data_IF_369675785724
#
_entry.id   IF_369675785724
#
_cell.length_a   1.000
_cell.length_b   1.000
_cell.length_c   1.000
_cell.angle_alpha   90.00
_cell.angle_beta   90.00
_cell.angle_gamma   90.00
#
_symmetry.space_group_name_H-M   'P 1'
#
loop_
_entity.id
_entity.type
_entity.pdbx_description
1 polymer ?
#
# COMPACT_ATOMS: atom_id res chain seq x y z
N UNK A 1 16.56 -12.74 0.49
CA UNK A 1 15.87 -10.99 -0.62
C UNK A 1 14.11 -11.19 -0.07
N UNK A 2 13.96 -10.56 1.35
CA UNK A 2 12.95 -9.90 1.34
C UNK A 2 12.30 -8.88 0.49
N UNK A 3 11.03 -9.62 -0.47
CA UNK A 3 10.78 -8.35 -0.92
C UNK A 3 9.87 -7.91 -0.07
N UNK A 4 10.02 -6.79 1.07
CA UNK A 4 9.33 -6.29 1.99
C UNK A 4 7.88 -5.79 1.10
N UNK A 5 6.55 -6.20 1.34
CA UNK A 5 5.38 -6.12 0.07
C UNK A 5 5.21 -4.96 0.59
N UNK A 6 4.73 -4.50 -0.73
CA UNK A 6 4.40 -2.87 -0.27
C UNK A 6 3.28 -2.81 -0.13
N UNK A 7 2.50 -2.52 1.17
CA UNK A 7 1.42 -2.58 2.16
C UNK A 7 0.61 -0.81 1.07
N UNK A 8 -0.63 -0.91 1.02
CA UNK A 8 -1.59 0.17 0.56
C UNK A 8 -2.44 -0.02 1.27
N UNK A 9 -2.87 1.36 2.13
CA UNK A 9 -4.02 1.53 2.77
C UNK A 9 -5.09 2.48 2.45
N UNK A 10 -6.48 1.54 2.37
CA UNK A 10 -7.67 2.60 1.67
C UNK A 10 -8.19 3.54 2.62
N UNK A 11 -7.85 5.04 1.78
CA UNK A 11 -8.38 5.93 2.45
C UNK A 11 -10.15 5.91 3.06
N UNK A 12 -10.76 5.30 2.66
CA UNK A 12 -12.34 5.20 3.03
C UNK A 12 -12.70 4.43 4.42
N UNK A 13 -11.86 2.97 4.52
CA UNK A 13 -12.17 2.24 5.31
C UNK A 13 -10.81 2.04 6.10
N UNK A 14 -9.28 2.47 6.25
CA UNK A 14 -8.51 1.87 6.87
C UNK A 14 -7.83 0.82 6.60
N UNK A 15 -7.89 -0.04 5.37
CA UNK A 15 -8.04 -1.81 5.55
C UNK A 15 -6.94 -1.44 4.82
N UNK A 16 -5.35 -2.72 5.01
CA UNK A 16 -4.17 -2.82 4.94
C UNK A 16 -4.38 -3.47 3.72
N UNK A 17 -4.14 -3.35 2.58
CA UNK A 17 -3.95 -4.14 1.41
C UNK A 17 -2.50 -4.50 0.62
N UNK A 18 -2.01 -5.81 1.01
CA UNK A 18 -0.56 -5.99 0.08
C UNK A 18 -0.89 -6.21 -1.28
N UNK A 19 0.57 -5.35 -1.92
CA UNK A 19 0.60 -4.83 -3.31
C UNK A 19 0.05 -6.52 -4.22
N UNK A 20 0.78 -7.54 -3.72
CA UNK A 20 0.34 -8.59 -4.41
C UNK A 20 -1.21 -9.17 -4.77
N UNK A 21 -2.09 -8.65 -3.75
CA UNK A 21 -3.19 -8.51 -3.53
C UNK A 21 -4.11 -7.89 -4.82
N UNK A 22 -3.58 -7.13 -5.37
CA UNK A 22 -3.96 -6.00 -5.83
C UNK A 22 -3.37 -6.52 -7.71
N UNK A 23 -2.48 -7.20 -7.31
CA UNK A 23 -1.79 -7.48 -8.65
C UNK A 23 -2.60 -8.85 -9.14
N UNK A 24 -2.98 -9.87 -8.35
CA UNK A 24 -3.62 -10.94 -8.40
C UNK A 24 -5.22 -10.26 -8.98
N UNK A 25 -5.88 -9.33 -8.67
CA UNK A 25 -7.08 -9.17 -9.12
C UNK A 25 -6.71 -8.34 -10.56
N UNK A 26 -6.05 -8.53 -11.36
CA UNK A 26 -6.00 -7.28 -12.88
C UNK A 26 -5.63 -6.19 -12.58
N UNK A 27 -4.72 -5.79 -11.67
CA UNK A 27 -3.89 -4.14 -11.59
C UNK A 27 -4.88 -3.61 -11.50
N UNK A 28 -6.62 -3.61 -10.90
CA UNK A 28 -7.40 -2.30 -10.78
C UNK A 28 -7.48 -1.89 -9.13
N UNK A 29 -6.95 -0.74 -8.90
CA UNK A 29 -6.55 -0.21 -7.65
C UNK A 29 -7.92 -0.02 -6.91
N UNK A 30 -8.49 -1.16 -6.17
CA UNK A 30 -10.31 -1.16 -5.71
C UNK A 30 -9.78 -1.95 -4.29
N UNK A 31 -10.27 -1.26 -3.06
CA UNK A 31 -10.39 -1.64 -2.32
C UNK A 31 -10.90 -2.94 -2.03
N UNK A 32 -10.74 -4.23 -1.33
CA UNK A 32 -11.42 -5.20 -1.55
C UNK A 32 -13.14 -4.96 -0.65
N UNK A 33 -12.57 -4.43 0.24
CA UNK A 33 -13.95 -4.11 1.43
C UNK A 33 -14.93 -3.24 0.81
N UNK A 34 -14.92 -2.18 0.49
CA UNK A 34 -15.56 -0.97 0.46
C UNK A 34 -15.48 -0.71 -1.11
N UNK A 35 -14.85 -1.29 -1.91
CA UNK A 35 -14.85 -1.16 -3.68
C UNK A 35 -13.95 0.59 -3.54
N UNK A 36 -13.92 0.98 -3.09
CA UNK A 36 -12.72 2.58 -3.15
C UNK A 36 -11.72 2.59 -3.86
N UNK A 37 -11.32 3.44 -4.84
CA UNK A 37 -10.40 3.28 -5.60
C UNK A 37 -8.96 3.72 -5.09
N UNK A 38 -9.04 4.92 -4.00
CA UNK A 38 -7.68 5.41 -3.78
C UNK A 38 -7.14 4.80 -2.68
N UNK A 39 -6.00 4.29 -2.73
CA UNK A 39 -4.99 3.47 -1.91
C UNK A 39 -4.05 4.78 -1.78
N UNK A 40 -3.07 4.71 -0.62
CA UNK A 40 -2.32 5.18 0.21
C UNK A 40 -1.37 4.54 0.27
N UNK A 41 0.05 4.10 -0.02
CA UNK A 41 1.05 3.63 0.08
C UNK A 41 1.46 4.10 1.70
N UNK A 42 1.67 2.59 2.42
CA UNK A 42 2.14 2.46 3.78
C UNK A 42 3.60 2.98 4.03
N UNK A 43 3.77 3.82 4.88
CA UNK A 43 5.36 4.49 4.55
C UNK A 43 6.39 3.14 5.57
N UNK A 44 7.43 2.56 4.27
CA UNK A 44 8.13 1.82 5.11
C UNK A 44 8.65 1.50 6.50
N UNK A 45 9.03 0.64 6.93
CA UNK A 45 9.77 0.60 8.34
C UNK A 45 11.25 1.20 8.40
N UNK A 46 11.68 1.60 7.15
CA UNK A 46 13.16 1.70 7.41
C UNK A 46 13.26 3.36 6.83
N UNK A 47 13.76 3.69 7.66
CA UNK A 47 14.33 5.09 7.96
C UNK A 47 15.21 5.66 6.87
N UNK A 48 14.42 7.27 6.51
CA UNK A 48 15.33 8.00 5.36
C UNK A 48 15.75 8.79 6.16
N UNK A 49 17.23 8.54 5.92
CA UNK A 49 18.33 9.94 6.21
C UNK A 49 18.13 11.12 5.61
N UNK A 50 18.05 12.04 6.25
CA UNK A 50 18.41 13.58 5.59
C UNK A 50 18.95 14.72 6.14
N UNK A 51 20.32 14.90 4.88
CA UNK A 51 20.84 16.01 6.09
C UNK A 51 20.58 17.41 6.13
N UNK A 52 20.65 17.81 7.08
CA UNK A 52 20.14 19.32 7.75
C UNK A 52 21.27 20.17 7.00
N UNK A 53 20.65 21.12 6.46
CA UNK A 53 21.38 22.23 6.08
C UNK A 53 22.06 23.52 7.25
#
# INVERSE_FOLDING_TARGET
MEKSGIVYECMRCGSRVPSEELELRGGETKCIICGYRILKKVKPPVVKRVQAK
#
